data_IF_031389196939
#
_entry.id   IF_031389196939
#
_cell.length_a   1.000
_cell.length_b   1.000
_cell.length_c   1.000
_cell.angle_alpha   90.00
_cell.angle_beta   90.00
_cell.angle_gamma   90.00
#
_symmetry.space_group_name_H-M   'P 1'
#
loop_
_entity.id
_entity.type
_entity.pdbx_description
1 polymer ?
#
# COMPACT_ATOMS: atom_id res chain seq x y z
N UNK A 1 15.63 -1.57 -9.34
CA UNK A 1 14.42 -1.57 -9.92
C UNK A 1 13.42 -0.72 -9.03
N UNK A 2 13.22 0.30 -9.34
CA UNK A 2 12.60 1.03 -7.93
C UNK A 2 10.99 0.31 -8.19
N UNK A 3 10.38 -0.15 -6.96
CA UNK A 3 9.01 -0.52 -6.78
C UNK A 3 7.86 0.61 -6.71
N UNK A 4 6.89 0.33 -7.25
CA UNK A 4 5.91 1.64 -6.99
C UNK A 4 5.34 1.48 -5.64
N UNK A 5 4.92 2.67 -5.47
CA UNK A 5 4.16 3.06 -4.46
C UNK A 5 2.79 2.16 -4.32
N UNK A 6 2.26 2.07 -3.23
CA UNK A 6 0.85 1.56 -2.83
C UNK A 6 0.06 3.39 -2.45
N UNK A 7 -1.01 2.96 -3.71
CA UNK A 7 -2.19 4.16 -2.98
C UNK A 7 -3.12 3.59 -2.42
N UNK A 8 -4.03 4.32 -2.15
CA UNK A 8 -5.63 4.34 -1.81
C UNK A 8 -6.23 3.94 -3.33
N UNK A 9 -7.57 2.91 -3.20
CA UNK A 9 -7.78 2.31 -3.95
C UNK A 9 -7.36 1.18 -4.86
N UNK A 10 -5.92 1.10 -4.49
CA UNK A 10 -5.25 -0.06 -5.17
C UNK A 10 -5.37 -1.46 -4.83
N UNK A 11 -5.34 -2.75 -5.63
CA UNK A 11 -5.82 -3.87 -5.00
C UNK A 11 -5.01 -4.78 -3.99
N UNK A 12 -5.59 -6.18 -3.80
CA UNK A 12 -4.68 -6.88 -3.12
C UNK A 12 -4.62 -8.70 -3.95
N UNK A 13 -3.88 -9.22 -3.62
CA UNK A 13 -3.97 -10.65 -4.24
C UNK A 13 -5.27 -11.05 -3.56
N UNK A 14 -5.58 -11.22 -2.54
CA UNK A 14 -6.80 -11.82 -2.20
C UNK A 14 -8.61 -10.93 -2.81
N UNK A 15 -7.93 -10.26 -3.92
CA UNK A 15 -9.08 -8.94 -4.51
C UNK A 15 -9.85 -7.88 -3.59
N UNK A 16 -9.02 -7.99 -2.18
CA UNK A 16 -9.24 -6.33 -1.20
C UNK A 16 -8.53 -5.30 -1.68
N UNK A 17 -8.96 -4.16 -1.11
CA UNK A 17 -9.04 -3.01 -1.66
C UNK A 17 -8.19 -2.18 -0.47
N UNK A 18 -7.43 -1.47 -0.79
CA UNK A 18 -6.83 -0.28 0.10
C UNK A 18 -7.32 0.68 0.30
N UNK A 19 -7.80 0.92 1.39
CA UNK A 19 -8.78 2.42 2.02
C UNK A 19 -8.15 2.96 2.83
N UNK A 20 -7.05 2.93 3.56
CA UNK A 20 -5.71 3.83 4.58
C UNK A 20 -4.97 4.09 3.63
N UNK A 21 -4.48 5.78 3.67
CA UNK A 21 -3.52 6.53 3.32
C UNK A 21 -3.17 7.41 3.96
N UNK A 22 -1.73 8.32 3.48
CA UNK A 22 -1.26 9.31 4.36
C UNK A 22 -1.84 10.22 3.56
N UNK A 23 -2.49 11.05 4.35
CA UNK A 23 -2.82 13.00 3.84
C UNK A 23 -1.64 13.76 3.66
N UNK A 24 -0.59 13.46 3.72
CA UNK A 24 0.98 14.34 3.30
C UNK A 24 1.19 14.00 2.14
N UNK A 25 1.50 12.73 2.02
CA UNK A 25 1.83 11.84 0.61
C UNK A 25 0.86 11.67 0.13
N UNK A 26 0.87 12.30 -1.18
CA UNK A 26 0.09 11.86 -2.45
C UNK A 26 1.04 11.53 -4.14
N UNK A 27 0.98 10.65 -4.21
CA UNK A 27 1.02 10.13 -5.76
C UNK A 27 0.10 10.01 -7.11
N UNK A 28 0.68 10.84 -7.66
CA UNK A 28 -0.89 11.06 -8.74
C UNK A 28 -2.24 11.60 -8.22
N UNK A 29 -1.78 12.10 -7.34
CA UNK A 29 -3.37 12.62 -6.68
C UNK A 29 -4.14 12.03 -5.62
N UNK A 30 -3.37 10.63 -5.38
CA UNK A 30 -4.22 9.37 -4.51
C UNK A 30 -2.88 9.39 -3.38
N UNK A 31 -3.62 9.67 -2.35
CA UNK A 31 -2.48 9.25 -1.13
C UNK A 31 -1.93 8.32 -0.91
N UNK A 32 -1.08 8.11 -0.50
CA UNK A 32 0.35 6.75 -0.43
C UNK A 32 -0.35 6.02 0.70
N UNK A 33 -0.45 4.41 0.74
CA UNK A 33 -0.53 3.75 1.64
C UNK A 33 0.55 3.48 2.62
N UNK A 34 0.67 3.41 3.46
CA UNK A 34 1.89 3.18 4.73
C UNK A 34 1.39 1.83 5.17
N UNK A 35 2.18 1.42 6.23
CA UNK A 35 2.43 0.09 7.65
C UNK A 35 1.62 0.55 8.09
N UNK A 36 0.47 -0.39 8.34
CA UNK A 36 -0.64 0.27 9.80
C UNK A 36 -1.47 0.66 8.98
N UNK A 37 -1.93 1.26 7.73
CA UNK A 37 -3.34 1.60 6.84
C UNK A 37 -4.52 0.84 6.57
N UNK A 38 -4.78 1.15 6.80
CA UNK A 38 -6.15 -0.08 6.77
C UNK A 38 -6.52 -0.67 5.23
N UNK A 39 -6.32 -2.07 5.17
CA UNK A 39 -6.71 -2.27 3.60
C UNK A 39 -8.65 -3.18 4.15
N UNK A 40 -9.56 -3.26 3.11
CA UNK A 40 -10.47 -4.57 2.86
C UNK A 40 -10.32 -5.73 2.22
N UNK A 41 -10.58 -6.91 2.81
CA UNK A 41 -9.92 -8.23 2.04
C UNK A 41 -11.51 -9.13 2.02
N UNK A 42 -12.09 -9.30 1.15
CA UNK A 42 -13.01 -10.05 1.24
C UNK A 42 -13.12 -11.45 1.36
N UNK A 43 -12.06 -11.35 1.67
CA UNK A 43 -11.89 -13.30 2.56
C UNK A 43 -11.30 -13.16 4.18
N UNK A 44 -11.01 -11.94 4.56
CA UNK A 44 -10.10 -11.75 5.76
C UNK A 44 -11.38 -10.81 7.03
N UNK A 45 -12.10 -9.97 6.00
CA UNK A 45 -12.36 -8.65 6.52
C UNK A 45 -11.72 -7.51 6.83
N UNK A 46 -11.77 -6.87 7.44
CA UNK A 46 -10.50 -5.43 7.70
C UNK A 46 -9.05 -5.89 8.01
N UNK A 47 -8.05 -5.19 7.88
CA UNK A 47 -6.64 -5.63 7.56
C UNK A 47 -6.09 -4.52 7.50
N UNK A 48 -5.16 -4.81 8.02
CA UNK A 48 -3.72 -3.85 7.86
C UNK A 48 -2.89 -4.14 6.88
N UNK A 49 -2.03 -2.93 6.59
CA UNK A 49 -0.87 -3.08 5.55
C UNK A 49 0.34 -3.71 7.03
N UNK A 50 1.44 -4.25 6.82
CA UNK A 50 1.87 -5.26 7.62
C UNK A 50 3.72 -4.82 7.22
N UNK A 51 3.76 -4.95 6.24
CA UNK A 51 5.22 -4.58 5.53
C UNK A 51 5.68 -3.06 4.34
N UNK A 52 6.36 -2.74 4.50
CA UNK A 52 6.28 -1.69 4.22
C UNK A 52 8.28 -1.56 3.85
N UNK A 53 8.57 0.02 3.02
CA UNK A 53 10.09 0.44 2.90
C UNK A 53 10.68 1.13 4.11
N UNK A 54 11.59 0.52 4.95
CA UNK A 54 11.88 1.45 6.22
C UNK A 54 13.10 2.50 6.01
N UNK A 55 13.37 2.53 4.18
CA UNK A 55 14.22 4.07 3.99
C UNK A 55 13.36 4.91 3.47
N UNK A 56 11.68 4.33 3.35
CA UNK A 56 11.03 6.07 3.04
C UNK A 56 10.14 5.91 3.93
N UNK A 57 10.44 6.89 5.42
CA UNK A 57 9.11 6.95 6.15
C UNK A 57 8.20 7.83 6.11
N UNK A 58 6.76 8.15 5.87
CA UNK A 58 6.12 8.99 6.08
C UNK A 58 5.29 9.22 7.06
N UNK A 59 5.13 9.85 7.84
CA UNK A 59 4.59 10.61 9.19
C UNK A 59 5.26 9.53 9.77
N UNK A 60 6.21 9.01 10.08
CA UNK A 60 6.65 7.96 10.97
C UNK A 60 6.48 6.39 11.00
N UNK A 61 5.87 5.93 9.86
CA UNK A 61 5.31 5.14 9.52
C UNK A 61 6.24 4.39 7.84
N UNK A 62 6.62 3.50 7.70
CA UNK A 62 7.30 3.21 6.09
C UNK A 62 5.91 3.31 5.49
N UNK A 63 6.40 3.51 3.77
CA UNK A 63 5.66 3.31 3.07
C UNK A 63 5.61 1.67 2.14
N UNK A 64 4.00 1.98 2.09
CA UNK A 64 3.83 0.22 1.01
C UNK A 64 4.27 0.69 -0.07
N UNK A 65 4.77 -0.57 -0.96
CA UNK A 65 4.59 -0.66 -2.00
C UNK A 65 4.66 -2.18 -2.64
N UNK A 66 4.49 -1.66 -4.28
CA UNK A 66 4.37 -3.20 -4.89
C UNK A 66 5.02 -4.46 -4.18
N UNK A 67 4.19 -5.65 -3.90
CA UNK A 67 4.58 -6.69 -3.32
C UNK A 67 4.84 -6.82 -1.99
N UNK A 68 4.38 -5.59 -1.32
CA UNK A 68 4.59 -5.68 0.15
C UNK A 68 3.34 -6.41 0.94
N UNK A 69 2.87 -7.26 2.40
CA UNK A 69 1.99 -7.66 2.53
C UNK A 69 1.30 -7.27 3.52
N UNK A 70 0.21 -7.69 3.30
CA UNK A 70 -0.97 -6.73 4.49
C UNK A 70 -1.22 -8.16 5.63
N UNK A 71 -1.49 -7.75 6.81
CA UNK A 71 -1.97 -8.67 8.13
C UNK A 71 -2.44 -9.78 7.89
N UNK A 72 -2.97 -10.14 6.98
CA UNK A 72 -3.73 -11.61 6.56
C UNK A 72 -3.22 -11.84 5.68
N UNK A 73 -1.57 -11.36 5.16
CA UNK A 73 -0.89 -12.10 4.38
C UNK A 73 -1.18 -12.38 2.98
N UNK A 74 -2.04 -11.15 2.58
CA UNK A 74 -2.37 -10.60 1.20
C UNK A 74 -1.42 -9.99 0.63
N UNK A 75 -1.05 -9.68 -0.56
CA UNK A 75 -0.01 -9.22 -1.72
C UNK A 75 -0.42 -7.69 -1.95
N UNK A 76 0.39 -6.77 -1.56
CA UNK A 76 -0.09 -5.25 -2.37
C UNK A 76 0.31 -5.26 -4.00
N UNK A 77 -0.46 -4.90 -4.70
CA UNK A 77 -0.65 -4.77 -5.91
C UNK A 77 -1.10 -3.85 -6.38
N UNK A 78 0.08 -2.39 -6.80
CA UNK A 78 0.15 -1.12 -7.11
C UNK A 78 -0.43 -1.29 -8.82
N UNK A 79 -1.42 -0.46 -8.78
CA UNK A 79 -1.97 -0.19 -10.14
C UNK A 79 -1.36 0.88 -10.83
N UNK A 80 -0.24 1.20 -10.41
CA UNK A 80 0.06 2.54 -10.57
C UNK A 80 1.76 1.94 -11.27
N UNK A 81 2.32 1.90 -12.49
CA UNK A 81 3.61 1.57 -12.89
C UNK A 81 4.65 2.73 -12.90
N UNK A 82 5.49 2.70 -11.80
CA UNK A 82 6.24 3.62 -12.44
C UNK A 82 7.36 3.41 -13.07
N UNK A 83 7.18 4.16 -14.75
CA UNK A 83 7.90 4.21 -15.39
C UNK A 83 8.72 5.19 -15.17
N UNK A 84 10.01 4.58 -14.42
CA UNK A 84 11.16 5.60 -14.29
C UNK A 84 12.08 5.31 -15.41
N UNK A 85 11.74 6.04 -16.94
CA UNK A 85 12.98 5.96 -18.10
C UNK A 85 14.22 6.93 -17.50
#
# INVERSE_FOLDING_TARGET
>A
MSKPFIVIGDKTSHGGTVVGGASTATTHGKQVARVNDKVTCPKCGSTTIATGDNSMIVMGQPVARHGDKTACGATLIAGQSVTTT
#
